data_IF_646498705328
#
_entry.id   IF_646498705328
#
_cell.length_a   1.000
_cell.length_b   1.000
_cell.length_c   1.000
_cell.angle_alpha   90.00
_cell.angle_beta   90.00
_cell.angle_gamma   90.00
#
_symmetry.space_group_name_H-M   'P 1'
#
loop_
_entity.id
_entity.type
_entity.pdbx_description
1 polymer ?
#
# COMPACT_ATOMS: atom_id res chain seq x y z
N UNK A 1 12.58 0.47 3.33
CA UNK A 1 12.98 2.00 4.12
C UNK A 1 13.50 2.21 5.00
N UNK A 2 12.90 1.71 6.23
CA UNK A 2 13.63 1.91 7.90
C UNK A 2 14.99 1.53 7.65
N UNK A 3 15.59 0.26 7.34
CA UNK A 3 16.63 -0.45 7.12
C UNK A 3 17.62 0.36 6.30
N UNK A 4 17.40 1.25 4.84
CA UNK A 4 17.65 1.75 4.32
C UNK A 4 17.88 3.73 4.75
N UNK A 5 16.95 3.66 6.08
CA UNK A 5 17.50 5.41 6.53
C UNK A 5 17.14 4.80 8.11
N UNK A 6 18.07 4.66 8.89
CA UNK A 6 18.15 4.04 9.86
C UNK A 6 17.79 5.32 11.04
N UNK A 7 18.15 6.88 11.12
CA UNK A 7 17.67 7.57 11.94
C UNK A 7 15.87 8.08 11.82
N UNK A 8 15.57 7.21 10.99
CA UNK A 8 13.90 8.00 10.73
C UNK A 8 12.98 7.82 11.66
N UNK A 9 12.40 8.09 12.77
CA UNK A 9 11.26 7.72 13.67
C UNK A 9 10.64 6.67 13.57
N UNK A 10 10.99 5.35 14.09
CA UNK A 10 10.59 4.30 13.17
C UNK A 10 8.45 3.83 13.68
N UNK A 11 8.23 4.71 14.49
CA UNK A 11 6.45 4.40 14.69
C UNK A 11 5.88 5.51 13.85
N UNK A 12 6.49 6.48 14.19
CA UNK A 12 5.79 7.44 12.90
C UNK A 12 6.09 7.52 11.39
N UNK A 13 6.65 6.51 11.22
CA UNK A 13 7.10 6.37 9.67
C UNK A 13 5.97 5.07 9.37
N UNK A 14 6.10 4.13 10.46
CA UNK A 14 4.98 3.03 10.45
C UNK A 14 3.70 3.44 10.42
N UNK A 15 3.25 4.12 11.56
CA UNK A 15 1.81 4.43 11.60
C UNK A 15 1.42 5.72 10.36
N UNK A 16 2.03 6.52 9.37
CA UNK A 16 2.32 7.48 8.65
C UNK A 16 1.54 6.38 7.28
N UNK A 17 2.67 5.01 6.81
CA UNK A 17 2.34 4.24 5.96
C UNK A 17 0.74 3.73 6.06
N UNK A 18 0.01 3.31 7.13
CA UNK A 18 -1.22 3.13 6.68
C UNK A 18 -2.15 3.80 7.11
N UNK A 19 -1.41 5.61 7.01
CA UNK A 19 -2.73 6.70 7.63
C UNK A 19 -3.77 7.14 6.18
N UNK A 20 -3.17 6.94 4.79
CA UNK A 20 -4.32 6.90 3.56
C UNK A 20 -5.39 6.17 3.68
N UNK A 21 -5.16 4.83 4.39
CA UNK A 21 -6.27 4.04 4.32
C UNK A 21 -7.52 4.13 5.40
N UNK A 22 -6.83 5.34 6.35
CA UNK A 22 -7.63 4.83 7.69
C UNK A 22 -8.77 6.09 7.68
N UNK A 23 -9.09 6.31 6.57
CA UNK A 23 -10.79 6.74 5.90
C UNK A 23 -12.00 5.94 7.02
N UNK A 24 -12.53 6.45 6.94
CA UNK A 24 -14.11 6.01 7.98
C UNK A 24 -14.99 5.32 6.95
N UNK A 25 -15.05 4.06 7.58
CA UNK A 25 -16.44 3.65 6.15
C UNK A 25 -17.86 4.03 7.03
N UNK A 26 -18.84 4.41 6.31
CA UNK A 26 -20.47 4.32 6.50
C UNK A 26 -20.95 3.00 6.87
N UNK A 27 -22.37 2.87 7.67
CA UNK A 27 -22.95 1.49 7.61
C UNK A 27 -22.77 0.34 7.01
N UNK A 28 -22.88 0.86 5.68
CA UNK A 28 -22.72 -0.64 4.94
C UNK A 28 -21.74 -0.83 3.93
N UNK A 29 -20.72 0.24 4.50
CA UNK A 29 -19.16 0.10 3.47
C UNK A 29 -19.34 0.59 2.25
N UNK A 30 -19.87 0.72 1.82
CA UNK A 30 -20.04 1.47 0.29
C UNK A 30 -19.71 2.98 -0.19
N UNK A 31 -19.65 3.57 1.20
CA UNK A 31 -19.03 5.12 1.30
C UNK A 31 -17.54 5.34 2.35
N UNK A 32 -17.03 5.74 1.83
CA UNK A 32 -15.77 6.09 3.27
C UNK A 32 -15.45 7.77 3.26
N UNK A 33 -15.38 7.98 4.75
CA UNK A 33 -14.79 9.55 4.73
C UNK A 33 -13.69 10.09 5.09
N UNK A 34 -12.65 10.62 4.71
CA UNK A 34 -12.82 11.53 3.31
C UNK A 34 -12.77 10.29 2.07
N UNK A 35 -13.28 10.21 0.99
CA UNK A 35 -13.21 9.63 0.04
C UNK A 35 -11.81 8.58 -0.06
N UNK A 36 -11.33 7.73 -1.04
CA UNK A 36 -10.19 7.43 -1.04
C UNK A 36 -8.94 8.20 -1.73
N UNK A 37 -10.08 8.76 -2.89
CA UNK A 37 -9.43 9.97 -3.77
C UNK A 37 -8.84 11.30 -3.24
N UNK A 38 -9.61 11.73 -1.81
CA UNK A 38 -9.00 12.81 -0.99
C UNK A 38 -7.54 12.03 -0.39
N UNK A 39 -8.02 11.06 0.27
CA UNK A 39 -6.40 10.43 1.23
C UNK A 39 -5.47 9.78 0.42
N UNK A 40 -6.12 9.66 -0.77
CA UNK A 40 -4.76 9.15 -1.82
C UNK A 40 -4.44 10.03 -2.78
N UNK A 41 -4.81 11.48 -2.54
CA UNK A 41 -4.75 12.38 -3.53
C UNK A 41 -4.51 12.44 -4.44
N UNK A 42 -5.75 11.51 -5.19
CA UNK A 42 -5.94 11.60 -7.08
C UNK A 42 -7.10 12.18 -7.45
N UNK A 43 -6.41 12.56 -8.49
CA UNK A 43 -6.94 13.89 -9.05
C UNK A 43 -8.43 13.95 -10.26
N UNK A 44 -9.49 13.03 -9.26
CA UNK A 44 -10.84 13.02 -9.42
C UNK A 44 -11.33 11.57 -10.76
N UNK A 45 -9.83 10.85 -11.12
CA UNK A 45 -9.96 9.46 -11.59
C UNK A 45 -9.69 8.42 -10.96
N UNK A 46 -10.75 7.64 -11.07
CA UNK A 46 -10.49 6.34 -9.79
C UNK A 46 -9.22 5.78 -10.32
N UNK A 47 -8.87 5.50 -11.50
CA UNK A 47 -7.80 4.74 -12.22
C UNK A 47 -6.43 5.74 -12.28
N UNK A 48 -6.55 6.96 -11.81
CA UNK A 48 -5.19 7.39 -11.92
C UNK A 48 -4.52 7.21 -10.53
N UNK A 49 -3.51 7.48 -10.86
CA UNK A 49 -1.90 7.28 -9.85
C UNK A 49 -2.44 8.48 -8.80
N UNK A 50 -1.83 8.17 -7.73
CA UNK A 50 -2.03 9.49 -6.05
C UNK A 50 -0.67 10.87 -6.99
N UNK A 51 -0.99 11.70 -6.36
CA UNK A 51 -0.35 12.89 -6.95
C UNK A 51 0.61 13.15 -5.96
N UNK A 52 1.69 12.29 -5.78
CA UNK A 52 2.54 12.37 -4.80
C UNK A 52 3.37 13.56 -4.46
N UNK A 53 3.72 14.28 -5.88
CA UNK A 53 4.51 15.41 -5.71
C UNK A 53 3.97 16.66 -4.91
N UNK A 54 2.06 16.50 -5.40
CA UNK A 54 0.89 17.43 -4.31
C UNK A 54 1.03 17.16 -2.56
N UNK A 55 1.23 15.87 -2.66
CA UNK A 55 1.14 15.96 -1.15
C UNK A 55 2.95 16.27 -0.11
N UNK A 56 3.50 16.00 -1.13
CA UNK A 56 5.03 16.21 -0.51
C UNK A 56 5.38 17.44 -0.53
N UNK A 57 5.07 18.55 -1.35
CA UNK A 57 5.04 20.15 -1.69
C UNK A 57 3.87 20.77 -0.47
N UNK A 58 2.61 20.15 -0.17
CA UNK A 58 1.44 20.66 0.71
C UNK A 58 2.05 20.17 2.28
N UNK A 59 2.23 19.35 2.26
CA UNK A 59 2.29 18.14 3.91
C UNK A 59 3.71 18.32 4.37
N UNK A 60 5.05 18.31 3.60
CA UNK A 60 6.44 18.38 4.09
C UNK A 60 6.77 19.43 3.67
N UNK A 61 7.58 20.19 1.92
CA UNK A 61 8.21 21.41 2.10
C UNK A 61 7.48 22.76 2.67
N UNK A 62 6.53 22.82 2.01
CA UNK A 62 5.32 24.00 2.72
C UNK A 62 5.12 23.59 4.46
N UNK A 63 5.04 23.03 5.09
CA UNK A 63 4.62 22.88 6.61
C UNK A 63 6.32 22.73 7.63
N UNK A 64 7.51 22.67 6.50
CA UNK A 64 8.55 22.21 7.45
C UNK A 64 8.70 22.81 8.79
N UNK A 65 8.66 23.97 8.51
CA UNK A 65 8.68 25.00 9.53
C UNK A 65 7.65 24.95 10.88
N UNK A 66 6.39 24.14 10.55
CA UNK A 66 5.79 23.68 11.60
C UNK A 66 6.06 22.45 11.85
N UNK A 67 6.81 21.49 11.63
CA UNK A 67 6.43 20.41 11.93
C UNK A 67 7.37 20.32 13.16
N UNK A 68 6.92 19.31 14.51
CA UNK A 68 7.20 19.98 15.93
C UNK A 68 8.25 18.78 16.19
N UNK A 69 7.58 17.71 15.51
CA UNK A 69 8.70 16.36 16.17
C UNK A 69 9.33 15.70 15.17
N UNK A 70 10.17 14.47 15.26
CA UNK A 70 10.80 13.46 14.56
C UNK A 70 9.48 12.70 14.56
N UNK A 71 8.97 12.13 15.10
CA UNK A 71 8.06 11.09 14.69
C UNK A 71 6.52 11.99 14.15
N UNK A 72 6.08 12.62 14.00
CA UNK A 72 5.26 13.71 12.85
C UNK A 72 5.91 13.70 12.02
N UNK A 73 7.38 14.20 11.19
CA UNK A 73 7.90 14.20 10.39
C UNK A 73 7.93 13.00 9.77
N UNK A 74 8.28 11.73 10.82
CA UNK A 74 8.73 10.32 10.05
C UNK A 74 7.26 9.98 9.20
N UNK A 75 5.93 9.93 10.47
CA UNK A 75 4.60 9.87 9.85
C UNK A 75 4.69 10.68 8.22
N UNK A 76 4.58 11.88 8.26
CA UNK A 76 4.66 12.26 7.09
C UNK A 76 5.44 11.82 5.93
N UNK A 77 6.52 11.29 5.88
CA UNK A 77 7.26 10.68 5.16
C UNK A 77 6.86 9.17 5.05
N UNK A 78 6.07 8.24 5.80
CA UNK A 78 5.54 7.03 5.94
C UNK A 78 4.29 7.06 4.90
N UNK A 79 3.74 8.14 5.20
CA UNK A 79 2.15 8.89 4.62
C UNK A 79 2.20 9.27 2.52
N UNK A 80 3.70 9.58 2.96
CA UNK A 80 4.30 10.16 1.23
C UNK A 80 4.84 8.60 0.21
N UNK A 81 5.19 7.86 1.29
CA UNK A 81 5.38 6.63 1.01
C UNK A 81 4.59 5.87 0.34
N UNK A 82 3.51 5.62 1.10
CA UNK A 82 2.31 4.72 1.01
C UNK A 82 2.04 5.04 0.00
N UNK A 83 1.70 6.87 -0.71
CA UNK A 83 1.34 7.19 -2.14
C UNK A 83 2.13 7.23 -3.31
N UNK A 84 3.50 6.31 -2.97
CA UNK A 84 4.57 5.99 -3.86
C UNK A 84 4.31 4.78 -4.41
N UNK A 85 4.05 3.72 -3.16
CA UNK A 85 3.94 2.65 -3.56
C UNK A 85 2.39 2.11 -4.17
N UNK A 86 1.37 2.84 -3.48
CA UNK A 86 0.18 2.58 -4.26
C UNK A 86 0.08 3.25 -6.35
N UNK A 87 0.88 4.27 -6.11
CA UNK A 87 1.46 5.00 -7.88
C UNK A 87 1.75 3.65 -8.43
N UNK A 88 3.35 3.16 -7.47
CA UNK A 88 3.90 2.08 -8.61
C UNK A 88 3.44 0.71 -8.86
N UNK A 89 2.36 0.44 -7.95
CA UNK A 89 1.74 -0.52 -7.52
C UNK A 89 0.45 -0.61 -9.02
N UNK A 90 0.12 0.50 -8.97
CA UNK A 90 -1.14 0.33 -10.20
C UNK A 90 -0.36 0.79 -11.41
N UNK A 91 0.99 1.27 -11.57
CA UNK A 91 1.67 1.10 -13.07
C UNK A 91 2.01 -0.38 -13.05
N UNK A 92 2.74 -0.80 -12.30
CA UNK A 92 2.75 -2.04 -12.52
C UNK A 92 1.68 -3.27 -12.75
N UNK A 93 0.52 -3.63 -11.87
CA UNK A 93 -0.20 -4.20 -12.00
C UNK A 93 -0.65 -4.05 -13.70
N UNK A 94 -0.93 -3.13 -14.23
CA UNK A 94 -0.88 -2.84 -15.77
C UNK A 94 0.14 -2.86 -16.67
N UNK A 95 1.48 -3.05 -16.54
CA UNK A 95 2.57 -3.48 -17.30
C UNK A 95 2.17 -4.74 -18.44
N UNK A 96 2.05 -4.56 -19.28
CA UNK A 96 1.73 -4.88 -20.64
C UNK A 96 2.07 -6.32 -20.74
N UNK A 97 3.60 -6.41 -20.62
CA UNK A 97 4.72 -7.72 -20.44
C UNK A 97 4.07 -8.42 -19.18
N UNK A 98 4.23 -7.84 -17.94
CA UNK A 98 3.77 -8.69 -16.48
C UNK A 98 2.37 -9.59 -16.82
N UNK A 99 1.00 -8.31 -17.84
CA UNK A 99 -0.25 -8.79 -18.29
C UNK A 99 -0.14 -10.04 -18.60
N UNK A 100 0.68 -10.69 -19.96
CA UNK A 100 0.95 -11.61 -20.73
C UNK A 100 1.73 -12.26 -19.97
N UNK A 101 2.36 -12.14 -19.22
CA UNK A 101 2.64 -13.20 -18.15
C UNK A 101 1.57 -13.81 -17.43
N UNK A 102 0.88 -13.27 -16.78
CA UNK A 102 -0.45 -13.68 -16.00
C UNK A 102 -1.55 -14.33 -16.97
N UNK A 103 -1.55 -13.80 -18.48
CA UNK A 103 -2.53 -14.45 -19.10
C UNK A 103 -1.68 -16.07 -19.65
N UNK A 104 -0.23 -16.12 -19.49
CA UNK A 104 0.43 -17.10 -19.71
C UNK A 104 0.26 -18.39 -18.93
N UNK A 105 0.26 -17.63 -17.52
CA UNK A 105 -0.68 -18.53 -16.15
C UNK A 105 -1.65 -19.25 -16.09
N UNK A 106 -3.00 -18.14 -16.76
CA UNK A 106 -4.36 -18.62 -16.67
C UNK A 106 -4.42 -19.58 -17.79
N UNK A 107 -3.61 -19.65 -19.01
CA UNK A 107 -3.91 -20.66 -20.57
C UNK A 107 -3.24 -21.66 -19.63
N UNK A 108 -2.31 -21.67 -18.81
CA UNK A 108 -1.60 -23.04 -18.48
C UNK A 108 -2.85 -24.05 -17.16
N UNK A 109 -3.49 -23.19 -16.96
CA UNK A 109 -4.64 -23.43 -15.81
C UNK A 109 -5.95 -24.01 -16.43
N UNK A 110 -6.40 -25.53 -16.87
CA UNK A 110 -7.44 -25.68 -17.47
C UNK A 110 -8.77 -25.25 -16.85
N UNK A 111 -9.31 -25.14 -15.78
CA UNK A 111 -10.14 -24.25 -15.49
C UNK A 111 -10.28 -22.91 -16.59
N UNK A 112 -9.20 -22.30 -15.80
CA UNK A 112 -9.52 -20.83 -16.26
C UNK A 112 -9.01 -20.17 -17.20
N UNK A 113 -8.35 -21.45 -18.44
CA UNK A 113 -8.32 -21.13 -19.77
C UNK A 113 -9.17 -21.45 -20.61
N UNK A 114 -10.02 -22.51 -20.13
CA UNK A 114 -11.54 -22.48 -20.66
C UNK A 114 -12.69 -21.41 -20.37
N UNK A 115 -12.55 -21.04 -19.57
CA UNK A 115 -13.58 -19.55 -18.76
C UNK A 115 -12.91 -18.32 -19.35
N UNK A 116 -11.75 -18.43 -19.90
CA UNK A 116 -11.59 -17.53 -20.62
C UNK A 116 -11.35 -16.96 -22.22
N UNK A 117 -11.72 -18.15 -22.47
CA UNK A 117 -11.88 -18.44 -23.78
C UNK A 117 -12.41 -17.76 -24.78
N UNK A 118 -11.57 -16.96 -25.34
CA UNK A 118 -12.32 -15.29 -26.40
C UNK A 118 -12.29 -14.09 -25.73
N UNK A 119 -11.66 -14.33 -24.65
CA UNK A 119 -11.25 -12.96 -23.79
C UNK A 119 -10.34 -12.33 -24.25
N UNK A 120 -10.67 -10.69 -24.38
CA UNK A 120 -8.98 -9.67 -24.52
C UNK A 120 -8.05 -10.77 -23.54
N UNK A 121 -6.63 -10.34 -24.23
CA UNK A 121 -5.73 -10.82 -22.89
C UNK A 121 -5.08 -9.64 -21.78
N UNK A 122 -6.69 -8.66 -21.31
CA UNK A 122 -6.60 -7.05 -20.76
C UNK A 122 -5.94 -7.54 -19.06
N UNK A 123 -5.69 -6.90 -18.31
CA UNK A 123 -6.28 -6.44 -16.89
C UNK A 123 -7.47 -6.52 -16.51
N UNK A 124 -8.63 -5.55 -17.36
CA UNK A 124 -9.50 -5.61 -16.95
C UNK A 124 -10.16 -6.94 -16.86
N UNK A 125 -10.00 -8.00 -18.41
CA UNK A 125 -10.33 -9.38 -18.29
C UNK A 125 -10.13 -10.22 -16.92
N UNK A 126 -8.76 -10.37 -16.81
CA UNK A 126 -8.18 -11.01 -15.30
C UNK A 126 -9.37 -10.39 -14.50
N UNK A 127 -9.50 -9.58 -14.09
CA UNK A 127 -10.13 -8.71 -13.00
C UNK A 127 -11.60 -9.44 -12.64
N UNK A 128 -12.00 -9.70 -13.99
CA UNK A 128 -13.16 -10.40 -14.48
C UNK A 128 -13.43 -11.91 -14.69
N UNK A 129 -12.08 -12.25 -14.64
CA UNK A 129 -11.62 -13.45 -14.70
C UNK A 129 -11.43 -14.33 -13.04
N UNK A 130 -10.67 -13.77 -12.37
CA UNK A 130 -10.58 -14.25 -11.28
C UNK A 130 -11.09 -13.10 -10.45
N UNK A 131 -12.10 -13.36 -9.55
CA UNK A 131 -12.23 -12.56 -8.08
C UNK A 131 -11.52 -11.73 -7.25
N UNK A 132 -11.90 -10.53 -7.02
CA UNK A 132 -10.93 -9.39 -5.97
C UNK A 132 -10.52 -10.71 -4.94
N UNK A 133 -11.43 -11.23 -4.38
CA UNK A 133 -11.41 -12.05 -3.19
C UNK A 133 -9.82 -12.86 -3.64
N UNK A 134 -9.88 -13.60 -4.64
CA UNK A 134 -8.94 -14.96 -5.10
C UNK A 134 -7.43 -13.90 -5.13
N UNK A 135 -7.32 -13.05 -5.73
CA UNK A 135 -6.68 -12.15 -5.97
C UNK A 135 -5.97 -11.33 -4.97
N UNK A 136 -6.91 -11.14 -3.80
CA UNK A 136 -5.85 -10.70 -2.65
C UNK A 136 -5.33 -11.56 -2.07
N UNK A 137 -6.00 -13.12 -1.90
CA UNK A 137 -5.24 -14.16 -1.25
C UNK A 137 -3.79 -14.29 -1.65
N UNK A 138 -3.35 -13.96 -2.41
CA UNK A 138 -2.47 -14.49 -3.03
C UNK A 138 -1.35 -13.49 -2.63
N UNK A 139 -1.39 -12.60 -2.42
CA UNK A 139 -1.11 -11.40 -1.56
C UNK A 139 -0.72 -11.70 -0.27
N UNK A 140 -1.91 -11.88 0.33
CA UNK A 140 -2.18 -12.36 1.60
C UNK A 140 -1.18 -13.44 2.09
N UNK A 141 -1.34 -14.37 1.65
CA UNK A 141 -0.14 -15.61 1.65
C UNK A 141 1.48 -15.01 1.33
N UNK A 142 1.85 -14.36 0.88
CA UNK A 142 3.32 -13.50 0.52
C UNK A 142 3.36 -12.92 1.94
N UNK A 143 2.03 -12.12 2.29
CA UNK A 143 2.42 -11.64 3.92
C UNK A 143 2.38 -11.77 4.61
N UNK A 144 1.51 -12.85 4.51
CA UNK A 144 1.72 -14.21 5.96
C UNK A 144 3.02 -14.98 6.46
N UNK A 145 3.37 -15.27 5.08
CA UNK A 145 4.83 -16.17 5.35
C UNK A 145 5.64 -14.93 5.98
N UNK A 146 5.70 -13.54 5.01
CA UNK A 146 6.58 -12.12 5.29
C UNK A 146 6.52 -11.56 6.83
N UNK A 147 5.55 -12.14 7.40
CA UNK A 147 5.49 -11.58 8.97
C UNK A 147 5.76 -12.99 9.54
N UNK A 148 5.45 -14.31 9.46
CA UNK A 148 6.02 -15.03 10.29
C UNK A 148 7.60 -15.25 10.59
N UNK A 149 8.60 -14.86 9.11
CA UNK A 149 9.24 -15.26 8.78
C UNK A 149 10.37 -13.61 9.72
N UNK A 150 9.40 -12.75 9.62
CA UNK A 150 10.13 -11.45 10.04
C UNK A 150 8.94 -10.59 11.84
N UNK A 151 9.01 -11.02 12.37
CA UNK A 151 8.33 -11.24 13.71
C UNK A 151 8.68 -9.36 14.47
N UNK A 152 9.55 -8.96 14.22
CA UNK A 152 9.91 -7.87 14.20
C UNK A 152 9.40 -6.73 13.15
N UNK A 153 8.98 -7.08 12.46
CA UNK A 153 8.21 -5.69 11.33
C UNK A 153 7.38 -5.07 12.09
N UNK A 154 7.40 -3.43 11.42
CA UNK A 154 6.87 -2.56 12.03
C UNK A 154 5.15 -3.23 12.34
N UNK A 155 4.60 -3.89 11.30
CA UNK A 155 3.19 -4.35 11.50
C UNK A 155 3.03 -4.64 12.69
N UNK A 156 3.58 -5.40 13.16
CA UNK A 156 3.48 -6.43 14.35
C UNK A 156 4.49 -5.59 15.54
N UNK A 157 5.20 -5.08 15.51
CA UNK A 157 5.87 -4.21 16.41
C UNK A 157 5.04 -2.61 17.14
N UNK A 158 4.79 -2.34 15.36
CA UNK A 158 4.27 -0.69 16.13
C UNK A 158 2.46 -0.43 15.60
N UNK A 159 2.41 -0.99 14.63
CA UNK A 159 0.55 -1.01 14.18
C UNK A 159 -0.31 -1.40 14.67
N UNK A 160 -0.30 -3.36 14.82
CA UNK A 160 -1.21 -3.95 15.68
C UNK A 160 -0.94 -3.72 17.32
N UNK A 161 -0.25 -3.19 18.13
CA UNK A 161 -0.42 -2.79 19.25
C UNK A 161 -1.09 -1.55 20.03
N UNK A 162 -1.10 -0.36 18.76
CA UNK A 162 -1.38 0.97 18.68
C UNK A 162 -2.87 0.86 19.08
N UNK A 163 -2.71 2.07 20.67
CA UNK A 163 -3.68 2.27 21.41
C UNK A 163 -3.98 3.57 20.89
N UNK A 164 -3.20 4.85 20.89
CA UNK A 164 -3.25 5.97 20.72
C UNK A 164 -2.06 6.66 19.69
N UNK A 165 -2.41 7.51 18.63
CA UNK A 165 -1.59 8.25 17.86
C UNK A 165 -2.25 9.74 17.60
N UNK A 166 -0.75 10.61 17.84
CA UNK A 166 -1.67 11.65 17.22
C UNK A 166 -2.73 12.17 15.58
N UNK A 167 -3.34 12.99 15.18
CA UNK A 167 -3.77 13.37 14.23
C UNK A 167 -2.70 14.27 13.18
N UNK A 168 -2.04 14.22 12.80
CA UNK A 168 -1.32 14.96 11.60
C UNK A 168 -2.13 15.14 10.45
N UNK A 169 -3.14 14.84 10.77
CA UNK A 169 -3.68 14.58 8.65
C UNK A 169 -5.16 15.82 9.23
N UNK A 170 -5.53 17.06 8.91
CA UNK A 170 -6.42 17.77 9.01
C UNK A 170 -7.53 17.08 8.03
N UNK A 171 -7.54 16.58 7.04
CA UNK A 171 -8.65 15.94 6.52
C UNK A 171 -8.96 14.56 6.99
N UNK A 172 -7.87 13.95 7.37
CA UNK A 172 -8.48 12.44 8.49
C UNK A 172 -9.46 12.92 9.77
N UNK A 173 -10.83 12.22 10.09
CA UNK A 173 -11.32 12.35 11.14
C UNK A 173 -10.65 11.86 12.25
N UNK A 174 -10.48 12.84 13.52
CA UNK A 174 -10.41 12.27 14.75
C UNK A 174 -10.11 11.07 14.97
N UNK A 175 -9.02 10.32 15.41
CA UNK A 175 -8.39 9.34 16.24
C UNK A 175 -8.76 7.82 14.78
N UNK A 176 -9.44 7.94 13.63
CA UNK A 176 -9.61 7.70 12.79
C UNK A 176 -8.42 6.25 12.11
N UNK A 177 -7.23 6.64 12.59
CA UNK A 177 -6.06 5.58 12.61
C UNK A 177 -6.26 4.37 13.25
N UNK A 178 -6.50 4.86 14.82
CA UNK A 178 -6.67 3.98 15.67
C UNK A 178 -7.89 2.95 15.76
N UNK A 179 -8.58 3.46 15.00
CA UNK A 179 -9.89 3.10 14.97
C UNK A 179 -9.72 2.24 13.32
N UNK A 180 -9.27 2.29 12.56
CA UNK A 180 -9.32 1.91 11.54
C UNK A 180 -8.52 0.52 12.09
N UNK A 181 -7.40 0.32 13.07
CA UNK A 181 -6.57 -0.70 13.88
C UNK A 181 -7.59 -1.10 14.41
N UNK A 182 -8.26 -0.85 15.01
CA UNK A 182 -9.33 -1.74 15.72
C UNK A 182 -10.14 -2.82 14.53
N UNK A 183 -10.76 -2.06 13.43
CA UNK A 183 -11.56 -2.35 12.59
C UNK A 183 -10.78 -3.54 11.62
N UNK A 184 -9.68 -2.93 11.10
CA UNK A 184 -8.66 -3.97 9.92
C UNK A 184 -7.74 -4.34 10.07
N UNK A 185 -7.38 -3.99 11.59
CA UNK A 185 -5.92 -4.99 12.06
C UNK A 185 -6.07 -6.17 11.89
N UNK A 186 -5.17 -7.07 11.18
CA UNK A 186 -5.45 -8.31 11.36
C UNK A 186 -4.34 -9.14 11.37
N UNK A 187 -4.02 -10.34 11.43
CA UNK A 187 -2.98 -11.03 11.93
C UNK A 187 -3.20 -12.13 10.97
N UNK A 188 -2.63 -12.19 9.67
CA UNK A 188 -3.14 -13.16 8.81
C UNK A 188 -3.09 -14.93 9.28
N UNK A 189 -4.14 -15.88 8.61
CA UNK A 189 -4.39 -16.74 8.87
C UNK A 189 -3.10 -17.55 7.78
N UNK A 190 -1.44 -18.02 8.92
CA UNK A 190 -0.59 -18.83 8.51
C UNK A 190 -1.08 -20.43 7.73
N UNK A 191 -2.34 -21.24 8.08
CA UNK A 191 -2.74 -22.12 7.48
C UNK A 191 -3.29 -22.05 6.65
N UNK A 192 -3.85 -21.00 5.86
CA UNK A 192 -4.30 -20.72 4.79
C UNK A 192 -3.27 -20.59 3.61
N UNK A 193 -2.66 -22.09 3.53
CA UNK A 193 -1.74 -22.53 2.13
C UNK A 193 -2.62 -22.16 0.58
N UNK A 194 -2.24 -21.28 0.22
CA UNK A 194 -2.44 -20.92 -1.05
C UNK A 194 -1.51 -22.18 -2.43
N UNK A 195 -2.21 -22.76 -3.22
CA UNK A 195 -1.58 -23.45 -3.85
C UNK A 195 -0.95 -23.01 -5.49
N UNK A 196 -1.92 -21.80 -5.78
CA UNK A 196 -1.51 -21.77 -6.92
C UNK A 196 -1.78 -19.75 -6.94
N UNK A 197 -0.39 -19.20 -7.36
CA UNK A 197 -0.15 -18.20 -8.06
C UNK A 197 -0.26 -17.32 -8.91
N UNK A 198 -1.75 -17.29 -10.00
CA UNK A 198 -2.23 -16.72 -10.77
C UNK A 198 -1.74 -15.31 -11.19
N UNK A 199 -2.29 -14.28 -10.62
CA UNK A 199 -2.36 -12.61 -10.80
C UNK A 199 -1.24 -12.34 -10.02
N UNK A 200 -0.41 -12.68 -8.89
CA UNK A 200 0.54 -12.30 -8.76
C UNK A 200 1.59 -13.44 -8.30
N UNK A 201 2.90 -13.84 -9.09
CA UNK A 201 3.75 -14.60 -8.29
C UNK A 201 4.51 -14.09 -7.47
N UNK A 202 5.34 -14.96 -6.72
CA UNK A 202 6.21 -14.36 -5.29
C UNK A 202 7.53 -13.53 -5.69
N UNK A 203 8.32 -13.74 -6.73
CA UNK A 203 9.20 -13.43 -7.64
C UNK A 203 8.59 -11.99 -7.83
N UNK A 204 7.21 -11.81 -8.58
CA UNK A 204 6.86 -10.66 -8.90
C UNK A 204 6.75 -9.53 -8.09
N UNK A 205 6.06 -10.35 -6.74
CA UNK A 205 5.82 -9.29 -5.14
C UNK A 205 7.17 -9.09 -5.11
N UNK A 206 8.07 -9.97 -4.73
CA UNK A 206 9.62 -9.10 -3.67
C UNK A 206 10.38 -8.75 -5.06
N UNK A 207 9.76 -8.44 -6.06
CA UNK A 207 11.07 -7.50 -7.37
C UNK A 207 10.48 -6.33 -6.87
N UNK A 208 8.82 -6.33 -6.93
CA UNK A 208 8.32 -5.28 -6.68
C UNK A 208 8.17 -4.24 -5.50
N UNK A 209 8.68 -5.13 -4.29
CA UNK A 209 8.68 -4.45 -2.84
C UNK A 209 9.92 -4.00 -3.27
N UNK A 210 11.40 -4.54 -3.29
CA UNK A 210 12.86 -3.77 -2.99
C UNK A 210 12.65 -2.65 -4.23
N UNK A 211 12.26 -2.97 -5.88
CA UNK A 211 12.17 -1.60 -6.30
C UNK A 211 11.36 -0.37 -5.88
N UNK A 212 10.39 -0.81 -5.01
CA UNK A 212 9.38 0.43 -4.55
C UNK A 212 10.04 1.01 -3.65
N UNK A 213 10.89 -0.05 -2.46
CA UNK A 213 11.81 0.69 -1.65
C UNK A 213 12.96 1.58 -2.35
N UNK A 214 13.61 1.35 -2.86
CA UNK A 214 14.73 1.95 -3.61
C UNK A 214 14.11 3.11 -4.59
N UNK A 215 12.58 2.82 -5.17
CA UNK A 215 11.99 3.98 -5.51
C UNK A 215 11.65 5.28 -4.21
N UNK A 216 11.15 4.77 -2.92
CA UNK A 216 10.83 5.54 -2.18
C UNK A 216 12.39 6.35 -1.29
N UNK A 217 13.27 5.57 -1.38
CA UNK A 217 14.32 6.29 -0.86
C UNK A 217 14.74 7.25 -1.90
N UNK A 218 14.94 7.03 -3.09
CA UNK A 218 15.59 7.84 -4.15
C UNK A 218 14.82 9.07 -4.21
N UNK A 219 13.45 9.12 -4.25
CA UNK A 219 12.36 10.35 -3.94
C UNK A 219 12.36 11.16 -3.05
N UNK A 220 13.39 10.62 -2.06
CA UNK A 220 13.46 11.12 -0.51
C UNK A 220 14.83 11.86 -0.70
N UNK A 221 15.50 11.34 -1.44
CA UNK A 221 16.90 11.81 -1.36
C UNK A 221 17.03 13.51 -2.61
N UNK A 222 16.42 12.67 -3.73
CA UNK A 222 16.15 14.43 -4.74
C UNK A 222 15.38 15.40 -4.07
N UNK A 223 14.33 15.10 -3.30
CA UNK A 223 13.50 16.44 -2.68
C UNK A 223 14.53 16.57 -1.33
N UNK A 224 15.67 16.48 -1.26
CA UNK A 224 16.04 16.35 -0.25
C UNK A 224 15.51 16.35 1.31
N UNK A 225 14.68 15.46 1.50
CA UNK A 225 13.83 14.99 2.44
C UNK A 225 14.51 14.00 3.86
N UNK A 226 15.60 14.10 3.38
CA UNK A 226 16.67 13.17 4.89
C UNK A 226 17.23 13.79 5.45
N UNK A 227 17.66 15.21 5.37
CA UNK A 227 17.81 16.47 6.03
C UNK A 227 17.24 17.45 6.48
N UNK A 228 15.62 17.72 6.79
CA UNK A 228 15.10 18.13 7.28
C UNK A 228 14.95 18.70 8.55
N UNK A 229 15.56 17.37 9.56
CA UNK A 229 15.68 17.48 10.75
C UNK A 229 16.79 17.18 11.25
#
# INVERSE_FOLDING_TARGET
VLERIPNLDRHGFCVGNIAPDCNVENEDWTAFTPSREVTHWMQGERKKASDCDAFCDEYILKRKDKIKSAEEYAFLLGYYSHLITDAAFQVMIRDEDRVREVWMRIKADEELSAAGTGMDETWDSVKWLIPKEDRISEIYAMEAEYLNNYPNSGYLTEIIPLKSFPDYIDYLPQGSIVRKICVMGYLPDLDKSINKFITMSKDEYANFVEDTIQLVVKQFAEKNLLNIL
#
